data_IF_949940654855
#
_entry.id   IF_949940654855
#
_cell.length_a   1.000
_cell.length_b   1.000
_cell.length_c   1.000
_cell.angle_alpha   90.00
_cell.angle_beta   90.00
_cell.angle_gamma   90.00
#
_symmetry.space_group_name_H-M   'P 1'
#
loop_
_entity.id
_entity.type
_entity.pdbx_description
1 polymer ?
#
# COMPACT_ATOMS: atom_id res chain seq x y z
N UNK A 1 -9.49 16.36 -12.09
CA UNK A 1 -8.87 16.13 -11.03
C UNK A 1 -7.56 15.30 -11.59
N UNK A 2 -6.43 15.49 -10.79
CA UNK A 2 -5.16 14.76 -11.26
C UNK A 2 -5.46 13.46 -11.20
N UNK A 3 -6.03 12.56 -10.20
CA UNK A 3 -6.43 11.33 -10.76
C UNK A 3 -7.47 11.27 -12.24
N UNK A 4 -8.07 12.01 -12.42
CA UNK A 4 -8.92 11.45 -13.76
C UNK A 4 -7.97 11.89 -14.83
N UNK A 5 -7.42 12.52 -15.07
CA UNK A 5 -5.93 12.84 -15.78
C UNK A 5 -5.19 11.71 -16.14
N UNK A 6 -4.46 10.94 -14.77
CA UNK A 6 -3.88 9.47 -14.74
C UNK A 6 -4.65 8.67 -15.49
N UNK A 7 -6.38 8.10 -15.03
CA UNK A 7 -7.17 8.00 -15.24
C UNK A 7 -7.41 7.59 -17.03
N UNK A 8 -7.81 8.79 -17.89
CA UNK A 8 -7.36 9.23 -19.43
C UNK A 8 -6.19 8.88 -19.93
N UNK A 9 -5.42 9.17 -19.41
CA UNK A 9 -3.99 9.00 -19.66
C UNK A 9 -3.96 6.98 -19.90
N UNK A 10 -4.18 6.64 -18.97
CA UNK A 10 -4.30 5.01 -18.84
C UNK A 10 -4.78 4.51 -19.95
N UNK A 11 -5.83 4.99 -19.85
CA UNK A 11 -7.33 4.89 -21.19
C UNK A 11 -6.67 4.67 -22.53
N UNK A 12 -5.78 5.92 -22.64
CA UNK A 12 -5.71 5.94 -24.00
C UNK A 12 -3.79 5.21 -24.47
N UNK A 13 -3.72 4.05 -23.01
CA UNK A 13 -2.75 3.11 -23.65
C UNK A 13 -1.29 3.75 -23.39
N UNK A 14 -1.45 4.87 -22.28
CA UNK A 14 -0.05 4.71 -21.43
C UNK A 14 -0.41 4.00 -19.97
N UNK A 15 1.06 4.52 -19.40
CA UNK A 15 1.01 4.18 -17.91
C UNK A 15 1.24 5.45 -17.31
N UNK A 16 1.08 5.28 -15.74
CA UNK A 16 0.68 6.55 -15.41
C UNK A 16 0.88 6.41 -13.52
N UNK A 17 2.01 7.38 -13.02
CA UNK A 17 1.91 7.04 -11.47
C UNK A 17 1.77 8.54 -11.45
N UNK A 18 0.29 8.75 -9.93
CA UNK A 18 0.11 10.09 -9.70
C UNK A 18 -0.35 9.66 -8.22
N UNK A 19 -0.18 11.28 -8.16
CA UNK A 19 -0.05 11.57 -6.38
C UNK A 19 -1.00 12.08 -5.86
N UNK A 20 -1.56 11.40 -4.73
CA UNK A 20 -2.56 12.52 -4.06
C UNK A 20 -1.77 12.66 -2.31
N UNK A 21 -1.36 13.51 -2.16
CA UNK A 21 -0.78 14.18 -1.44
C UNK A 21 -0.64 13.62 -0.29
N UNK A 22 -2.37 13.75 0.42
CA UNK A 22 -2.82 12.94 1.51
C UNK A 22 -3.87 12.62 1.15
N UNK A 23 -4.20 11.28 1.70
CA UNK A 23 -5.65 10.47 2.22
C UNK A 23 -6.80 11.16 1.71
N UNK A 24 -6.75 12.33 2.71
CA UNK A 24 -7.98 12.71 3.30
C UNK A 24 -8.70 13.62 1.79
N UNK A 25 -7.98 13.57 0.84
CA UNK A 25 -8.30 14.22 -0.12
C UNK A 25 -8.34 13.03 -1.43
N UNK A 26 -8.63 12.10 -0.83
CA UNK A 26 -9.61 11.17 -1.96
C UNK A 26 -10.77 11.18 -2.10
N UNK A 27 -11.72 11.67 -1.15
CA UNK A 27 -13.23 11.76 -1.15
C UNK A 27 -13.44 12.41 -2.62
N UNK A 28 -12.53 13.59 -2.77
CA UNK A 28 -12.88 14.51 -3.93
C UNK A 28 -12.15 14.27 -5.27
N UNK A 29 -11.45 13.11 -5.09
CA UNK A 29 -10.75 11.84 -6.76
C UNK A 29 -11.83 10.52 -6.56
N UNK A 30 -13.04 10.75 -5.62
CA UNK A 30 -14.00 9.59 -5.30
C UNK A 30 -14.50 8.98 -6.53
N UNK A 31 -15.06 9.67 -7.76
CA UNK A 31 -15.56 9.15 -8.46
C UNK A 31 -14.42 8.07 -10.08
N UNK A 32 -13.43 9.09 -9.85
CA UNK A 32 -12.26 8.55 -10.86
C UNK A 32 -11.79 7.57 -9.93
N UNK A 33 -11.71 7.83 -8.69
CA UNK A 33 -10.77 6.08 -7.83
C UNK A 33 -11.88 4.99 -8.23
N UNK A 34 -13.22 5.60 -7.75
CA UNK A 34 -13.96 4.04 -7.52
C UNK A 34 -14.66 3.57 -8.47
N UNK A 35 -14.99 4.39 -9.34
CA UNK A 35 -15.40 3.98 -10.85
C UNK A 35 -15.05 3.39 -12.07
N UNK A 36 -13.93 4.77 -12.26
CA UNK A 36 -13.21 4.84 -13.41
C UNK A 36 -12.07 3.90 -13.25
N UNK A 37 -10.63 4.29 -12.38
CA UNK A 37 -9.85 3.13 -12.35
C UNK A 37 -10.45 1.80 -11.97
N UNK A 38 -11.29 1.68 -11.16
CA UNK A 38 -11.31 0.77 -10.63
C UNK A 38 -11.81 -0.45 -11.19
N UNK A 39 -13.21 0.50 -12.91
CA UNK A 39 -14.19 -0.61 -13.42
C UNK A 39 -13.69 -0.32 -14.36
N UNK A 40 -12.78 0.24 -15.38
CA UNK A 40 -13.37 0.12 -16.90
C UNK A 40 -12.82 -0.67 -17.16
N UNK A 41 -11.40 -1.56 -16.85
CA UNK A 41 -10.71 -2.88 -17.18
C UNK A 41 -12.15 -3.99 -17.19
N UNK A 42 -12.90 -3.90 -16.14
CA UNK A 42 -14.25 -4.97 -16.48
C UNK A 42 -15.09 -4.57 -17.03
N UNK A 43 -15.64 -3.04 -17.31
CA UNK A 43 -16.67 -2.71 -18.25
C UNK A 43 -16.59 -2.59 -19.71
N UNK A 44 -15.11 -2.63 -19.81
CA UNK A 44 -14.76 -2.84 -21.21
C UNK A 44 -14.05 -4.34 -21.25
N UNK A 45 -14.53 -5.33 -20.71
CA UNK A 45 -14.36 -6.68 -21.14
C UNK A 45 -12.79 -6.91 -21.39
N UNK A 46 -12.05 -6.24 -20.52
CA UNK A 46 -10.40 -6.40 -20.51
C UNK A 46 -10.10 -5.02 -21.66
N UNK A 47 -10.53 -4.90 -22.32
CA UNK A 47 -10.13 -4.37 -23.77
C UNK A 47 -9.29 -3.15 -23.48
N UNK A 48 -9.87 -2.41 -22.53
CA UNK A 48 -9.24 -1.27 -21.68
C UNK A 48 -8.04 -2.00 -20.70
N UNK A 49 -6.89 -1.24 -20.74
CA UNK A 49 -6.01 -1.71 -19.31
C UNK A 49 -6.03 -0.29 -18.61
N UNK A 50 -5.67 -0.82 -17.10
CA UNK A 50 -5.32 0.25 -16.09
C UNK A 50 -3.77 0.43 -15.77
N UNK A 51 -3.58 0.82 -16.42
CA UNK A 51 -1.70 0.60 -15.65
C UNK A 51 -1.33 2.01 -15.41
N UNK A 52 -2.65 2.15 -13.92
CA UNK A 52 -2.38 3.61 -13.45
C UNK A 52 -1.96 3.12 -11.29
N UNK A 53 -0.67 3.73 -10.98
CA UNK A 53 -0.38 3.68 -9.88
C UNK A 53 -0.94 5.09 -9.38
N UNK A 54 -1.77 5.49 -8.54
CA UNK A 54 -2.10 6.28 -7.36
C UNK A 54 -1.35 6.19 -6.13
N UNK A 55 -0.30 6.65 -6.00
CA UNK A 55 0.27 7.00 -4.49
C UNK A 55 -0.68 7.94 -3.77
N UNK A 56 -0.48 7.63 -2.38
CA UNK A 56 -1.72 7.94 -1.22
C UNK A 56 -0.55 8.02 -0.11
N UNK A 57 -0.44 8.78 0.74
CA UNK A 57 -0.21 9.20 1.48
C UNK A 57 -0.89 9.26 3.07
N UNK A 58 -1.09 8.56 4.24
CA UNK A 58 -1.56 8.17 5.20
C UNK A 58 -1.09 8.42 6.47
N UNK A 59 -1.55 8.68 7.36
CA UNK A 59 -1.23 8.56 8.75
C UNK A 59 -0.72 9.82 9.07
N UNK A 60 -0.83 9.50 10.88
CA UNK A 60 -0.57 10.99 11.43
C UNK A 60 1.13 11.71 12.01
N UNK A 61 1.52 12.52 10.91
CA UNK A 61 2.68 13.06 11.06
C UNK A 61 2.70 14.53 10.96
N UNK A 62 1.49 15.06 10.49
CA UNK A 62 1.52 16.56 10.40
C UNK A 62 0.14 17.10 10.97
N UNK A 63 -0.22 16.71 11.97
CA UNK A 63 -1.38 16.59 12.73
C UNK A 63 -2.64 16.11 12.64
N UNK A 64 -3.37 16.75 13.13
CA UNK A 64 -5.25 15.81 13.04
C UNK A 64 -5.54 16.08 11.42
N UNK A 65 -5.37 17.26 10.58
CA UNK A 65 -6.01 17.41 9.73
C UNK A 65 -5.32 16.30 8.48
N UNK A 66 -4.02 15.75 8.38
CA UNK A 66 -3.61 14.62 7.32
C UNK A 66 -3.33 13.89 7.94
N UNK A 67 -4.24 12.97 9.19
CA UNK A 67 -4.21 12.01 9.72
C UNK A 67 -4.70 10.59 9.30
N UNK A 68 -5.49 10.64 8.24
CA UNK A 68 -6.70 9.63 7.57
C UNK A 68 -6.05 8.29 6.88
N UNK A 69 -6.55 6.99 7.21
CA UNK A 69 -5.89 6.18 6.29
C UNK A 69 -7.56 5.46 5.91
N UNK A 70 -7.42 5.70 4.78
CA UNK A 70 -8.30 4.91 3.87
C UNK A 70 -7.97 3.80 2.70
N UNK A 71 -7.12 3.29 3.69
CA UNK A 71 -6.78 1.97 2.43
C UNK A 71 -7.86 0.79 2.38
N UNK A 72 -8.80 0.41 3.61
CA UNK A 72 -9.69 0.07 4.02
C UNK A 72 -10.86 -0.05 3.01
N UNK A 73 -11.25 1.45 2.49
CA UNK A 73 -12.64 1.74 1.86
C UNK A 73 -11.79 1.15 0.28
N UNK A 74 -10.53 1.22 -0.21
CA UNK A 74 -10.08 1.27 -1.42
C UNK A 74 -10.16 -0.37 -1.53
N UNK A 75 -9.47 -0.81 -0.69
CA UNK A 75 -9.48 -2.76 -0.58
C UNK A 75 -10.95 -3.23 -0.70
N UNK A 76 -12.40 -2.80 -0.20
CA UNK A 76 -13.49 -2.51 -0.35
C UNK A 76 -14.20 -2.75 -1.90
N UNK A 77 -13.35 -1.91 -2.96
CA UNK A 77 -13.89 -1.36 -3.75
C UNK A 77 -13.66 -2.25 -4.42
N UNK A 78 -14.06 -3.36 -5.63
CA UNK A 78 -13.44 -4.50 -6.49
C UNK A 78 -12.96 -3.77 -7.94
N UNK A 79 -11.79 -4.11 -8.19
CA UNK A 79 -11.56 -3.84 -9.43
C UNK A 79 -9.80 -3.25 -8.94
N UNK A 80 -9.92 -2.31 -7.57
CA UNK A 80 -8.60 -2.09 -6.76
C UNK A 80 -7.61 -3.14 -6.68
N UNK A 81 -6.41 -3.14 -6.68
CA UNK A 81 -5.41 -3.47 -5.63
C UNK A 81 -4.78 -2.55 -4.57
N UNK A 82 -4.39 -2.74 -3.82
CA UNK A 82 -4.21 -2.09 -2.36
C UNK A 82 -3.08 -2.66 -2.20
N UNK A 83 -1.68 -1.83 -2.28
CA UNK A 83 -0.75 -2.04 -1.91
C UNK A 83 0.05 -0.93 -0.47
N UNK A 84 0.22 -1.08 0.70
CA UNK A 84 0.59 -0.72 1.82
C UNK A 84 2.11 -1.36 2.79
N UNK A 85 3.33 -0.84 1.78
CA UNK A 85 4.68 -1.22 2.23
C UNK A 85 4.51 -0.97 3.74
N UNK A 86 5.71 -1.42 4.40
CA UNK A 86 6.31 -1.66 5.59
C UNK A 86 7.55 -1.19 5.49
N UNK A 87 8.23 -1.48 5.24
CA UNK A 87 10.16 -1.35 4.92
C UNK A 87 10.65 -0.80 3.36
N UNK A 88 11.53 -0.03 3.27
CA UNK A 88 11.90 0.12 1.90
C UNK A 88 11.94 -0.71 1.01
N UNK A 89 12.66 -1.99 1.80
CA UNK A 89 12.25 -3.43 0.62
C UNK A 89 10.59 -4.06 0.27
N UNK A 90 10.05 -3.34 1.40
CA UNK A 90 8.37 -3.45 0.37
C UNK A 90 8.02 -2.43 -0.37
N UNK A 91 8.81 -1.18 -0.18
CA UNK A 91 8.69 -0.01 -1.19
C UNK A 91 8.49 -0.54 -2.49
N UNK A 92 10.21 -0.76 -2.45
CA UNK A 92 10.63 -1.12 -4.25
C UNK A 92 10.28 -2.40 -4.60
N UNK A 93 9.49 -3.47 -3.83
CA UNK A 93 9.16 -4.32 -4.44
C UNK A 93 8.13 -3.90 -5.25
N UNK A 94 7.18 -3.83 -3.94
CA UNK A 94 5.52 -3.44 -4.44
C UNK A 94 5.47 -2.14 -5.64
N UNK A 95 6.41 -1.55 -5.29
CA UNK A 95 6.59 -0.45 -6.51
C UNK A 95 6.59 -0.97 -8.00
N UNK A 96 7.78 -1.47 -7.96
CA UNK A 96 7.95 -2.47 -9.54
C UNK A 96 7.19 -3.43 -9.54
N UNK A 97 6.70 -4.16 -8.65
CA UNK A 97 5.15 -5.27 -9.12
C UNK A 97 4.24 -4.27 -9.74
N UNK A 98 3.59 -2.91 -8.99
CA UNK A 98 2.67 -1.95 -9.52
C UNK A 98 3.08 -1.70 -10.86
N UNK A 99 4.37 -1.03 -11.23
CA UNK A 99 4.47 -0.26 -12.42
C UNK A 99 4.92 -1.22 -13.20
N UNK A 100 5.18 -2.75 -13.06
CA UNK A 100 5.46 -3.81 -14.51
C UNK A 100 3.57 -4.24 -14.75
N UNK A 101 3.03 -4.39 -13.80
CA UNK A 101 1.35 -4.57 -14.02
C UNK A 101 0.49 -3.70 -14.78
N UNK A 102 -0.57 -4.39 -15.42
CA UNK A 102 -1.69 -3.16 -15.98
C UNK A 102 -2.87 -3.42 -15.26
N UNK A 103 -3.13 -3.63 -13.73
CA UNK A 103 -4.10 -3.58 -12.96
C UNK A 103 -3.95 -2.18 -12.11
N UNK A 104 -4.97 -1.36 -11.73
CA UNK A 104 -5.42 -0.17 -11.02
C UNK A 104 -4.47 -0.51 -9.72
N UNK A 105 -3.34 0.73 -9.00
CA UNK A 105 -3.22 -0.17 -8.11
C UNK A 105 -3.15 1.32 -7.24
N UNK A 106 -3.68 1.48 -6.12
CA UNK A 106 -3.58 2.06 -4.81
C UNK A 106 -2.77 1.90 -3.88
N UNK A 107 -1.78 2.78 -3.85
CA UNK A 107 -0.23 2.91 -2.98
C UNK A 107 -0.10 3.27 -1.84
N UNK A 108 -0.98 3.01 -0.79
CA UNK A 108 -0.56 3.62 0.09
C UNK A 108 1.07 3.82 1.21
N UNK A 109 1.30 4.97 1.29
CA UNK A 109 2.84 5.26 1.73
C UNK A 109 2.37 6.12 3.76
N UNK A 110 2.69 5.11 4.51
CA UNK A 110 2.77 5.72 5.67
C UNK A 110 3.64 6.82 5.84
N UNK A 111 3.06 8.15 6.40
CA UNK A 111 4.34 9.30 6.72
C UNK A 111 5.11 8.88 7.63
N UNK A 112 4.76 8.36 8.73
CA UNK A 112 5.34 7.83 9.86
C UNK A 112 6.70 6.76 9.50
N UNK A 113 6.75 6.72 8.20
CA UNK A 113 8.01 5.60 7.81
C UNK A 113 8.78 6.27 6.80
N UNK A 114 8.61 7.48 6.34
CA UNK A 114 9.49 7.98 5.26
C UNK A 114 10.49 8.44 5.58
N UNK A 115 10.96 8.21 7.33
CA UNK A 115 12.56 8.84 7.46
C UNK A 115 12.83 7.08 8.44
N UNK A 116 11.85 6.12 8.17
CA UNK A 116 12.46 4.51 8.70
C UNK A 116 13.72 4.13 7.18
N UNK A 117 14.74 3.64 7.91
CA UNK A 117 15.81 2.77 7.10
C UNK A 117 14.95 1.22 7.37
N UNK A 118 15.79 0.32 6.43
CA UNK A 118 15.41 -1.11 6.30
C UNK A 118 16.18 -1.81 7.50
N UNK A 119 15.17 -2.16 8.50
CA UNK A 119 15.05 -2.77 9.56
C UNK A 119 15.16 -4.30 9.64
N UNK A 120 14.60 -5.22 8.81
CA UNK A 120 14.34 -6.81 8.65
C UNK A 120 14.77 -7.31 7.24
N UNK A 121 15.97 -6.76 6.32
CA UNK A 121 16.98 -7.18 5.54
C UNK A 121 17.99 -7.10 5.72
N UNK A 122 18.83 -8.18 5.99
CA UNK A 122 20.17 -8.16 6.33
C UNK A 122 21.14 -7.80 5.52
N UNK A 123 21.61 -6.13 5.12
CA UNK A 123 22.36 -5.57 4.20
C UNK A 123 21.34 -4.87 3.37
N UNK A 124 20.57 -4.30 4.04
CA UNK A 124 19.79 -3.63 3.55
C UNK A 124 18.52 -3.50 2.02
N UNK A 125 18.55 -2.46 1.58
CA UNK A 125 17.61 -2.80 0.22
C UNK A 125 18.05 -3.15 -0.77
N UNK A 126 17.68 -4.30 -1.28
CA UNK A 126 18.67 -5.27 -2.45
C UNK A 126 18.86 -4.10 -3.88
N UNK A 127 19.78 -3.92 -4.30
CA UNK A 127 20.19 -3.13 -5.21
C UNK A 127 19.43 -3.36 -6.58
N UNK A 128 19.43 -4.57 -6.94
CA UNK A 128 19.13 -4.77 -8.39
C UNK A 128 17.37 -4.88 -8.33
N UNK A 129 16.77 -5.24 -9.69
CA UNK A 129 15.45 -5.20 -9.84
C UNK A 129 14.84 -6.52 -9.11
N UNK A 130 13.69 -6.12 -8.17
CA UNK A 130 12.88 -7.55 -8.10
C UNK A 130 11.60 -7.00 -7.60
N UNK A 131 10.37 -7.56 -7.54
CA UNK A 131 8.97 -7.73 -7.56
C UNK A 131 8.64 -8.04 -5.99
N UNK A 132 7.66 -7.62 -5.51
CA UNK A 132 7.33 -8.34 -4.26
C UNK A 132 6.19 -9.31 -4.42
N UNK A 133 6.53 -10.82 -4.00
CA UNK A 133 5.06 -11.52 -4.14
C UNK A 133 3.52 -11.44 -4.07
N UNK A 134 2.99 -11.34 -4.53
CA UNK A 134 1.77 -10.54 -4.33
C UNK A 134 0.58 -11.74 -3.89
N UNK A 135 0.12 -11.31 -2.45
CA UNK A 135 -0.62 -12.52 -1.62
C UNK A 135 0.17 -13.44 -0.44
N UNK A 136 1.49 -13.00 -0.89
CA UNK A 136 2.08 -13.90 0.45
C UNK A 136 2.22 -12.74 1.66
N UNK A 137 2.21 -13.22 3.12
CA UNK A 137 2.23 -12.64 4.06
C UNK A 137 3.62 -12.57 4.62
N UNK A 138 4.88 -11.24 5.31
CA UNK A 138 6.29 -11.73 5.35
C UNK A 138 5.70 -12.00 6.82
N UNK A 139 6.58 -13.36 7.16
CA UNK A 139 6.37 -13.36 8.90
C UNK A 139 7.95 -12.26 9.66
N UNK A 140 7.11 -11.97 10.47
CA UNK A 140 8.26 -10.69 10.82
C UNK A 140 8.96 -11.03 11.98
N UNK A 141 8.20 -11.81 12.55
CA UNK A 141 8.58 -12.59 14.32
C UNK A 141 7.75 -14.52 14.71
N UNK A 142 8.65 -14.83 14.90
CA UNK A 142 8.04 -16.28 15.10
C UNK A 142 7.25 -16.04 16.38
N UNK A 143 6.11 -17.51 16.33
CA UNK A 143 5.46 -17.29 17.52
C UNK A 143 4.34 -18.26 17.75
N UNK A 144 3.67 -19.03 18.39
CA UNK A 144 2.37 -20.37 18.52
C UNK A 144 1.62 -19.70 19.42
N UNK A 145 1.59 -18.78 20.23
CA UNK A 145 0.04 -18.62 21.06
C UNK A 145 -0.83 -17.83 20.12
N UNK A 146 -0.03 -16.89 19.61
CA UNK A 146 -1.20 -15.36 19.25
C UNK A 146 -0.70 -14.96 17.88
N UNK A 147 -1.57 -15.04 16.49
CA UNK A 147 -0.45 -14.40 15.29
C UNK A 147 -1.32 -12.56 15.36
N UNK A 148 -0.60 -11.90 15.33
CA UNK A 148 -0.50 -10.53 15.18
C UNK A 148 -0.38 -9.88 13.15
N UNK A 149 -1.92 -10.05 12.77
CA UNK A 149 -1.68 -9.11 11.38
C UNK A 149 -1.29 -8.14 11.32
N UNK A 150 -0.75 -7.57 10.60
CA UNK A 150 -0.74 -5.84 10.75
C UNK A 150 0.37 -5.62 9.07
N UNK A 151 -0.07 -4.19 9.02
CA UNK A 151 0.12 -3.77 7.63
C UNK A 151 0.77 -2.32 8.22
N UNK A 152 1.68 -1.63 7.06
CA UNK A 152 1.93 -0.36 7.04
C UNK A 152 3.11 -0.17 8.44
N UNK A 153 2.94 1.37 9.07
CA UNK A 153 3.63 1.59 10.48
C UNK A 153 2.77 0.76 11.76
N UNK A 154 1.65 0.10 11.78
CA UNK A 154 1.10 -0.65 12.41
C UNK A 154 1.91 -2.33 13.04
N UNK A 155 2.65 -2.60 11.98
CA UNK A 155 3.32 -3.99 12.55
C UNK A 155 4.69 -3.17 13.09
N UNK A 156 5.32 -2.27 13.36
CA UNK A 156 6.01 -1.92 14.56
C UNK A 156 5.48 -1.56 15.60
N UNK A 157 3.92 -1.58 15.91
CA UNK A 157 3.33 -1.46 16.80
C UNK A 157 3.05 -3.12 17.19
N UNK A 158 2.63 -4.10 16.46
CA UNK A 158 2.60 -5.71 16.57
C UNK A 158 3.88 -5.92 17.06
N UNK A 159 5.21 -5.58 16.64
CA UNK A 159 6.33 -6.12 17.20
C UNK A 159 6.19 -5.52 18.74
N UNK A 160 6.08 -4.19 19.39
CA UNK A 160 6.33 -3.95 20.51
C UNK A 160 5.49 -4.50 21.23
N UNK A 161 3.81 -4.63 20.63
CA UNK A 161 2.93 -5.63 21.79
C UNK A 161 3.28 -7.10 21.93
N UNK A 162 4.20 -7.60 21.04
CA UNK A 162 4.58 -9.10 20.99
C UNK A 162 5.30 -9.04 21.99
N UNK A 163 6.80 -7.83 22.52
CA UNK A 163 7.28 -7.93 23.25
C UNK A 163 6.31 -7.91 24.98
N UNK A 164 5.86 -7.26 24.76
CA UNK A 164 5.18 -6.88 25.83
C UNK A 164 4.02 -8.37 26.29
N UNK A 165 3.67 -8.90 25.29
CA UNK A 165 3.40 -10.47 25.33
C UNK A 165 4.18 -11.56 26.46
N UNK A 166 4.94 -11.22 25.34
CA UNK A 166 6.38 -12.06 26.06
C UNK A 166 6.73 -11.90 27.69
N UNK A 167 7.01 -10.73 27.94
CA UNK A 167 7.39 -10.06 29.10
C UNK A 167 6.48 -10.25 30.35
N UNK A 168 5.43 -10.07 29.97
CA UNK A 168 3.73 -9.99 30.99
C UNK A 168 3.99 -11.29 31.08
N UNK A 169 2.90 -11.63 29.89
CA UNK A 169 2.32 -12.56 30.07
C UNK A 169 2.82 -14.30 29.76
N UNK A 170 4.69 -14.44 29.23
CA UNK A 170 4.63 -15.66 28.91
C UNK A 170 4.53 -15.87 27.59
N UNK A 171 4.11 -15.39 26.50
CA UNK A 171 3.39 -15.55 25.52
C UNK A 171 4.00 -15.54 24.34
N UNK A 172 4.06 -15.98 23.34
CA UNK A 172 4.96 -15.76 22.00
C UNK A 172 4.11 -15.27 21.00
N UNK A 173 4.21 -14.58 20.32
CA UNK A 173 3.50 -13.73 19.14
C UNK A 173 4.19 -13.91 17.75
N UNK A 174 3.54 -14.31 16.79
CA UNK A 174 3.96 -14.48 15.49
C UNK A 174 3.23 -12.90 14.56
#
# INVERSE_FOLDING_TARGET
SIVGAGVGYAMAGGRAVVELMYCDFLGRAGDEVFNQMAKWQSMSAGLLKMPLVLRVSVGAKYGAQHSQDWSALTAHIPGLKVYFPTTPTDAKGMLNLALAGTDPVVFFESQKLYDKGEDFEPGGVPEGYYETEEGEPAIRREGGDITIAAYGATVYKALEAADVLAEKYGMSAE
#
